data_IF_163133417070
#
_entry.id   IF_163133417070
#
_cell.length_a   1.000
_cell.length_b   1.000
_cell.length_c   1.000
_cell.angle_alpha   90.00
_cell.angle_beta   90.00
_cell.angle_gamma   90.00
#
_symmetry.space_group_name_H-M   'P 1'
#
loop_
_entity.id
_entity.type
_entity.pdbx_description
1 polymer ?
#
# COMPACT_ATOMS: atom_id res chain seq x y z
N UNK A 1 -71.51 -24.30 -56.81
CA UNK A 1 -72.00 -25.71 -57.79
C UNK A 1 -70.24 -25.43 -58.59
N UNK A 2 -69.10 -24.70 -58.25
CA UNK A 2 -67.78 -25.30 -59.01
C UNK A 2 -67.49 -26.46 -58.31
N UNK A 3 -67.57 -26.52 -57.14
CA UNK A 3 -66.30 -27.14 -56.07
C UNK A 3 -66.50 -29.12 -56.63
N UNK A 4 -67.65 -29.19 -56.92
CA UNK A 4 -67.60 -30.88 -57.52
C UNK A 4 -67.07 -31.13 -58.43
N UNK A 5 -66.87 -30.26 -59.90
CA UNK A 5 -66.27 -30.79 -60.93
C UNK A 5 -64.85 -30.64 -60.68
N UNK A 6 -64.37 -29.65 -60.04
CA UNK A 6 -62.54 -29.60 -59.82
C UNK A 6 -62.37 -30.80 -58.84
N UNK A 7 -63.10 -31.80 -57.63
CA UNK A 7 -62.63 -32.52 -57.33
C UNK A 7 -62.86 -34.22 -57.90
N UNK A 8 -63.86 -33.86 -58.58
CA UNK A 8 -64.22 -35.33 -59.96
C UNK A 8 -62.94 -35.48 -60.68
N UNK A 9 -62.52 -33.68 -61.67
CA UNK A 9 -61.14 -33.99 -62.17
C UNK A 9 -60.28 -34.16 -61.51
N UNK A 10 -59.90 -33.85 -60.18
CA UNK A 10 -58.58 -34.58 -59.09
C UNK A 10 -58.90 -35.60 -59.01
N UNK A 11 -59.47 -36.54 -58.90
CA UNK A 11 -60.09 -37.70 -58.44
C UNK A 11 -59.67 -38.50 -59.46
N UNK A 12 -60.01 -38.01 -60.37
CA UNK A 12 -59.95 -39.02 -62.00
C UNK A 12 -58.34 -38.77 -62.21
N UNK A 13 -57.96 -37.77 -62.14
CA UNK A 13 -56.25 -37.32 -62.51
C UNK A 13 -55.32 -38.41 -61.32
N UNK A 14 -55.88 -38.42 -59.88
CA UNK A 14 -55.37 -39.61 -59.07
C UNK A 14 -55.39 -40.67 -59.53
N UNK A 15 -56.61 -41.03 -59.58
CA UNK A 15 -56.74 -42.68 -60.50
C UNK A 15 -56.15 -42.92 -62.06
N UNK A 16 -55.83 -42.06 -62.61
CA UNK A 16 -54.82 -42.20 -64.17
C UNK A 16 -53.24 -42.77 -63.62
N UNK A 17 -53.06 -41.13 -62.56
CA UNK A 17 -51.29 -41.17 -62.26
C UNK A 17 -51.41 -42.82 -61.17
N UNK A 18 -52.57 -42.97 -60.62
CA UNK A 18 -52.09 -44.28 -59.83
C UNK A 18 -52.30 -45.77 -60.90
N UNK A 19 -52.58 -45.53 -62.15
CA UNK A 19 -52.74 -46.32 -62.82
C UNK A 19 -51.50 -46.44 -63.72
N UNK A 20 -50.89 -45.75 -64.10
CA UNK A 20 -49.83 -45.38 -64.65
C UNK A 20 -48.38 -45.73 -64.00
N UNK A 21 -48.43 -45.36 -62.53
CA UNK A 21 -47.49 -45.53 -61.52
C UNK A 21 -47.88 -47.72 -61.13
N UNK A 22 -48.51 -47.98 -61.29
CA UNK A 22 -49.06 -49.16 -61.38
C UNK A 22 -48.22 -50.12 -62.59
N UNK A 23 -48.70 -49.54 -63.95
CA UNK A 23 -48.43 -49.87 -65.01
C UNK A 23 -46.53 -50.11 -65.20
N UNK A 24 -45.55 -49.06 -64.46
CA UNK A 24 -44.51 -48.49 -64.14
C UNK A 24 -43.87 -49.86 -63.31
N UNK A 25 -44.74 -50.03 -63.16
CA UNK A 25 -43.95 -51.93 -61.49
C UNK A 25 -44.01 -51.13 -60.27
N UNK A 26 -44.72 -50.39 -60.04
CA UNK A 26 -44.79 -49.44 -58.65
C UNK A 26 -45.75 -50.83 -57.90
N UNK A 27 -45.67 -50.82 -56.31
CA UNK A 27 -46.74 -51.53 -55.86
C UNK A 27 -47.77 -50.41 -55.06
N UNK A 28 -48.97 -50.59 -54.51
CA UNK A 28 -49.81 -50.07 -54.67
C UNK A 28 -49.36 -49.45 -53.30
N UNK A 29 -48.84 -49.86 -52.08
CA UNK A 29 -48.31 -48.97 -50.89
C UNK A 29 -47.43 -48.35 -50.74
N UNK A 30 -46.24 -48.43 -52.08
CA UNK A 30 -45.62 -47.33 -52.52
C UNK A 30 -46.20 -45.99 -53.01
N UNK A 31 -47.08 -46.49 -53.65
CA UNK A 31 -47.95 -44.98 -54.42
C UNK A 31 -48.44 -44.15 -53.27
N UNK A 32 -49.26 -45.11 -52.13
CA UNK A 32 -49.61 -44.20 -50.92
C UNK A 32 -48.35 -43.63 -50.22
N UNK A 33 -47.52 -44.50 -49.78
CA UNK A 33 -46.24 -43.93 -49.33
C UNK A 33 -46.03 -42.10 -49.82
N UNK A 34 -45.60 -42.28 -51.25
CA UNK A 34 -45.55 -41.71 -52.04
C UNK A 34 -46.06 -40.13 -51.82
N UNK A 35 -47.71 -40.56 -52.55
CA UNK A 35 -48.61 -39.50 -52.36
C UNK A 35 -48.86 -38.66 -50.87
N UNK A 36 -48.66 -39.78 -49.71
CA UNK A 36 -48.97 -38.89 -48.52
C UNK A 36 -47.14 -38.27 -47.97
N UNK A 37 -46.50 -38.85 -48.52
CA UNK A 37 -45.35 -37.86 -47.93
C UNK A 37 -45.17 -36.75 -48.94
N UNK A 38 -45.95 -36.80 -50.36
CA UNK A 38 -46.10 -35.03 -51.36
C UNK A 38 -47.46 -33.96 -50.45
N UNK A 39 -48.35 -34.82 -49.73
CA UNK A 39 -49.68 -33.77 -49.42
C UNK A 39 -48.74 -33.56 -47.92
N UNK A 40 -48.02 -33.88 -47.41
CA UNK A 40 -47.06 -33.86 -46.19
C UNK A 40 -45.94 -32.31 -46.48
N UNK A 41 -45.45 -32.37 -47.35
CA UNK A 41 -44.18 -31.28 -47.64
C UNK A 41 -45.35 -30.26 -47.64
N UNK A 42 -46.40 -30.38 -49.13
CA UNK A 42 -47.06 -29.43 -49.06
C UNK A 42 -47.71 -28.64 -48.00
N UNK A 43 -47.88 -29.34 -46.56
CA UNK A 43 -47.92 -28.47 -45.59
C UNK A 43 -47.26 -28.30 -44.73
N UNK A 44 -46.04 -28.47 -45.24
CA UNK A 44 -45.02 -27.97 -44.22
C UNK A 44 -44.15 -26.57 -44.98
N UNK A 45 -44.41 -26.49 -46.27
CA UNK A 45 -44.03 -25.50 -47.33
C UNK A 45 -45.10 -24.35 -46.89
N UNK A 46 -46.24 -24.30 -46.70
CA UNK A 46 -47.47 -23.39 -46.26
C UNK A 46 -47.12 -22.88 -44.57
N UNK A 47 -46.18 -23.56 -43.66
CA UNK A 47 -45.66 -23.12 -42.83
C UNK A 47 -44.81 -22.03 -42.55
N UNK A 48 -44.70 -20.88 -42.82
CA UNK A 48 -43.54 -20.10 -42.82
C UNK A 48 -42.80 -20.04 -41.38
N UNK A 49 -41.59 -20.03 -40.92
CA UNK A 49 -40.72 -20.32 -39.91
C UNK A 49 -40.78 -18.97 -39.03
N UNK A 50 -41.85 -18.50 -38.55
CA UNK A 50 -42.28 -17.42 -37.45
C UNK A 50 -40.91 -17.30 -36.19
N UNK A 51 -40.46 -18.13 -36.36
CA UNK A 51 -39.28 -17.99 -35.61
C UNK A 51 -38.21 -16.87 -35.45
N UNK A 52 -37.57 -16.35 -36.96
CA UNK A 52 -37.01 -15.95 -36.89
C UNK A 52 -37.17 -14.51 -37.33
N UNK A 53 -38.37 -14.17 -37.45
CA UNK A 53 -39.38 -12.84 -36.92
C UNK A 53 -39.28 -12.26 -35.43
N UNK A 54 -39.52 -13.06 -34.73
CA UNK A 54 -39.79 -13.22 -33.36
C UNK A 54 -38.25 -13.14 -32.69
N UNK A 55 -37.24 -13.65 -33.30
CA UNK A 55 -36.17 -13.51 -32.59
C UNK A 55 -35.49 -11.98 -32.95
N UNK A 56 -35.41 -11.70 -34.19
CA UNK A 56 -35.18 -10.68 -34.47
C UNK A 56 -35.84 -9.27 -33.73
N UNK A 57 -37.06 -9.53 -33.27
CA UNK A 57 -37.85 -8.48 -32.60
C UNK A 57 -37.49 -8.44 -31.46
N UNK A 58 -37.25 -9.26 -30.75
CA UNK A 58 -36.98 -9.59 -29.12
C UNK A 58 -35.40 -9.04 -28.78
N UNK A 59 -34.34 -8.79 -30.20
CA UNK A 59 -33.19 -8.38 -30.10
C UNK A 59 -33.08 -6.65 -30.06
N UNK A 60 -33.95 -6.08 -31.38
CA UNK A 60 -34.52 -4.81 -31.13
C UNK A 60 -35.03 -4.26 -30.13
N UNK A 61 -35.81 -4.84 -29.66
CA UNK A 61 -36.82 -4.39 -28.29
C UNK A 61 -35.56 -4.52 -26.53
N UNK A 62 -34.64 -5.26 -26.75
CA UNK A 62 -33.87 -5.23 -25.52
C UNK A 62 -32.79 -4.22 -26.12
N UNK A 63 -32.36 -3.78 -27.30
CA UNK A 63 -31.67 -2.70 -27.52
C UNK A 63 -32.62 -1.97 -27.60
N UNK A 64 -33.67 -1.09 -27.84
CA UNK A 64 -34.58 0.53 -27.60
C UNK A 64 -34.72 0.13 -25.94
N UNK A 65 -34.68 -0.96 -25.49
CA UNK A 65 -34.79 -0.86 -23.54
C UNK A 65 -33.74 -0.41 -23.06
N UNK A 66 -32.36 -0.82 -23.68
CA UNK A 66 -30.89 -0.42 -23.23
C UNK A 66 -31.03 1.11 -23.54
N UNK A 67 -31.13 1.20 -24.85
CA UNK A 67 -30.69 2.54 -25.00
C UNK A 67 -31.89 3.57 -24.28
N UNK A 68 -33.46 3.41 -24.30
CA UNK A 68 -34.12 4.35 -23.21
C UNK A 68 -33.49 4.23 -21.52
N UNK A 69 -32.86 3.11 -21.14
CA UNK A 69 -32.57 2.83 -19.73
C UNK A 69 -31.31 4.28 -20.16
N UNK A 70 -30.52 3.96 -20.98
CA UNK A 70 -29.22 5.00 -20.89
C UNK A 70 -29.26 6.77 -20.63
N UNK A 71 -30.48 6.81 -22.27
CA UNK A 71 -31.25 8.43 -22.27
C UNK A 71 -31.74 8.34 -20.39
N UNK A 72 -32.36 7.42 -19.85
CA UNK A 72 -33.08 8.06 -18.46
C UNK A 72 -31.85 8.47 -17.71
N UNK A 73 -30.77 7.80 -17.62
CA UNK A 73 -29.54 7.62 -16.49
C UNK A 73 -28.82 8.61 -16.75
N UNK A 74 -28.97 9.19 -17.94
CA UNK A 74 -28.02 10.66 -18.48
C UNK A 74 -28.98 11.94 -18.05
N UNK A 75 -30.73 11.68 -18.42
CA UNK A 75 -31.13 12.85 -18.18
C UNK A 75 -30.94 12.84 -16.32
N UNK A 76 -31.14 12.00 -15.70
CA UNK A 76 -31.71 11.91 -14.34
C UNK A 76 -29.60 11.64 -13.33
N UNK A 77 -28.73 11.85 -14.46
CA UNK A 77 -27.93 11.74 -13.49
C UNK A 77 -27.62 12.30 -12.36
N UNK A 78 -27.44 13.06 -11.48
CA UNK A 78 -27.50 13.57 -10.40
C UNK A 78 -28.42 12.64 -9.57
N UNK A 79 -29.73 12.52 -10.00
CA UNK A 79 -30.56 11.72 -8.74
C UNK A 79 -30.25 10.21 -8.79
N UNK A 80 -30.02 9.50 -10.09
CA UNK A 80 -29.49 8.44 -10.10
C UNK A 80 -28.04 8.08 -9.34
N UNK A 81 -27.07 9.37 -9.40
CA UNK A 81 -26.03 8.91 -8.72
C UNK A 81 -26.03 8.92 -7.18
N UNK A 82 -27.36 10.34 -6.54
CA UNK A 82 -27.53 10.09 -4.86
C UNK A 82 -28.03 8.99 -4.83
N UNK A 83 -28.95 8.14 -5.57
CA UNK A 83 -29.94 7.01 -5.38
C UNK A 83 -28.15 6.15 -5.14
N UNK A 84 -27.73 5.63 -6.10
CA UNK A 84 -26.69 4.73 -6.01
C UNK A 84 -25.49 4.82 -4.74
N UNK A 85 -25.78 6.07 -4.78
CA UNK A 85 -24.22 6.88 -3.46
C UNK A 85 -25.00 5.82 -2.23
N UNK A 86 -26.40 6.43 -1.87
CA UNK A 86 -26.74 5.86 -0.80
C UNK A 86 -27.42 4.64 -0.65
N UNK A 87 -27.23 4.45 -1.51
CA UNK A 87 -27.56 2.90 -1.42
C UNK A 87 -26.79 2.14 -1.07
N UNK A 88 -25.62 2.31 -1.98
CA UNK A 88 -23.80 1.52 -1.68
C UNK A 88 -22.94 2.14 -0.24
N UNK A 89 -23.53 2.96 0.39
CA UNK A 89 -22.74 3.44 1.71
C UNK A 89 -22.74 2.32 2.61
N UNK A 90 -24.14 1.49 2.37
CA UNK A 90 -24.52 0.06 3.18
C UNK A 90 -23.69 -0.83 2.87
N UNK A 91 -23.13 -1.11 1.85
CA UNK A 91 -22.19 -2.07 1.64
C UNK A 91 -20.84 -1.68 1.10
N UNK A 92 -20.48 -0.49 1.30
CA UNK A 92 -18.94 -0.09 1.71
C UNK A 92 -18.06 -0.92 2.93
N UNK A 93 -18.82 -0.90 3.83
CA UNK A 93 -17.96 -1.81 4.59
C UNK A 93 -17.84 -3.19 4.72
N UNK A 94 -19.29 -3.99 4.25
CA UNK A 94 -19.41 -4.98 4.10
C UNK A 94 -18.24 -5.76 2.88
N UNK A 95 -18.24 -4.88 1.75
CA UNK A 95 -17.36 -4.74 0.94
C UNK A 95 -15.99 -4.59 1.00
N UNK A 96 -15.45 -3.84 2.13
CA UNK A 96 -14.64 -3.61 2.51
C UNK A 96 -13.60 -5.02 3.38
N UNK A 97 -14.88 -5.59 4.30
CA UNK A 97 -14.38 -6.82 4.50
C UNK A 97 -14.28 -7.77 3.88
N UNK A 98 -15.16 -7.97 2.69
CA UNK A 98 -14.61 -9.09 1.62
C UNK A 98 -13.48 -8.75 1.24
N UNK A 99 -13.15 -7.37 0.59
CA UNK A 99 -11.75 -7.33 0.29
C UNK A 99 -10.50 -7.79 0.75
N UNK A 100 -10.74 -7.49 2.51
CA UNK A 100 -9.67 -7.28 3.38
C UNK A 100 -9.90 -9.26 3.61
N UNK A 101 -10.69 -9.93 3.48
CA UNK A 101 -10.56 -11.30 3.27
C UNK A 101 -9.88 -12.20 2.17
N UNK A 102 -10.21 -11.65 1.02
CA UNK A 102 -9.60 -12.02 -0.53
C UNK A 102 -8.06 -11.13 0.18
N UNK A 103 -7.74 -10.20 0.20
CA UNK A 103 -6.46 -9.77 0.28
C UNK A 103 -5.46 -10.33 1.31
N UNK A 104 -6.03 -10.69 2.65
CA UNK A 104 -5.21 -11.53 3.90
C UNK A 104 -4.26 -12.55 3.17
N UNK A 105 -4.75 -13.32 2.71
CA UNK A 105 -4.26 -14.82 1.85
C UNK A 105 -3.30 -14.26 1.04
N UNK A 106 -3.36 -12.96 -0.02
CA UNK A 106 -2.60 -12.63 -1.00
C UNK A 106 -1.22 -12.53 -0.13
N UNK A 107 -1.63 -11.28 0.65
CA UNK A 107 -0.39 -10.71 1.51
C UNK A 107 0.55 -11.42 2.38
N UNK A 108 -0.17 -12.27 2.78
CA UNK A 108 0.78 -13.37 4.20
C UNK A 108 1.77 -14.18 2.52
N UNK A 109 1.29 -14.23 1.35
CA UNK A 109 1.99 -15.11 0.48
C UNK A 109 3.55 -14.08 0.11
N UNK A 110 3.43 -12.53 0.06
CA UNK A 110 4.19 -12.04 -0.24
C UNK A 110 4.70 -11.16 0.88
N UNK A 111 5.13 -11.16 1.97
CA UNK A 111 5.37 -10.66 3.15
C UNK A 111 6.79 -9.37 2.99
N UNK A 112 7.57 -9.07 1.79
CA UNK A 112 7.60 -8.08 1.14
C UNK A 112 6.97 -6.97 0.92
N UNK A 113 5.59 -7.27 0.69
CA UNK A 113 4.32 -6.65 0.35
C UNK A 113 4.12 -5.84 1.62
N UNK A 114 4.13 -6.29 2.18
CA UNK A 114 3.82 -5.77 3.90
C UNK A 114 5.19 -4.88 4.26
N UNK A 115 6.24 -5.28 4.23
CA UNK A 115 7.52 -4.32 4.63
C UNK A 115 6.93 -3.09 3.61
N UNK A 116 6.61 -2.89 2.71
CA UNK A 116 6.15 -1.38 1.97
C UNK A 116 5.02 -0.93 2.07
N UNK A 117 3.99 -1.90 2.77
CA UNK A 117 2.94 -1.46 3.59
C UNK A 117 3.31 -0.46 4.89
N UNK A 118 4.44 -0.76 5.49
CA UNK A 118 4.71 0.33 6.67
C UNK A 118 5.98 1.33 6.63
N UNK A 119 6.19 1.25 5.53
CA UNK A 119 6.85 2.38 4.59
C UNK A 119 6.51 3.35 4.51
N UNK A 120 6.48 4.65 5.49
CA UNK A 120 5.94 5.69 5.36
C UNK A 120 6.07 6.12 3.89
N UNK A 121 7.59 6.36 3.54
CA UNK A 121 7.87 6.90 2.33
C UNK A 121 8.86 6.20 1.40
N UNK A 122 8.26 5.60 0.36
CA UNK A 122 9.13 4.43 -0.68
C UNK A 122 10.56 4.71 -1.30
N UNK A 123 10.56 6.32 -1.33
CA UNK A 123 11.20 6.98 -2.54
C UNK A 123 11.49 7.92 -2.03
N UNK A 124 12.58 8.37 -1.19
CA UNK A 124 12.67 10.23 -0.58
C UNK A 124 13.16 10.83 -2.09
N UNK A 125 12.36 12.04 -2.45
CA UNK A 125 13.03 12.95 -3.76
C UNK A 125 13.86 13.59 -2.88
N UNK A 126 15.48 13.24 -3.52
CA UNK A 126 16.10 14.25 -3.49
C UNK A 126 16.21 15.70 -3.14
N UNK A 127 15.49 16.17 -4.77
CA UNK A 127 15.20 17.27 -4.91
C UNK A 127 13.97 18.28 -4.69
N UNK A 128 13.25 17.55 -3.63
CA UNK A 128 12.16 18.05 -3.16
C UNK A 128 12.79 19.45 -2.55
N UNK A 129 12.39 20.41 -2.54
CA UNK A 129 12.44 21.59 -1.76
C UNK A 129 11.10 22.02 -1.79
N UNK A 130 10.74 22.63 -0.37
CA UNK A 130 9.50 23.08 -0.05
C UNK A 130 9.76 24.62 -0.39
N UNK A 131 9.11 25.40 -1.23
CA UNK A 131 9.54 26.22 -1.79
C UNK A 131 8.98 27.71 -1.16
N UNK A 132 8.38 27.65 -0.06
CA UNK A 132 7.57 28.47 0.98
C UNK A 132 7.51 28.15 2.18
N UNK A 133 8.90 27.87 2.56
CA UNK A 133 9.13 27.24 3.73
C UNK A 133 9.20 28.52 4.80
N UNK A 134 8.55 28.39 5.86
CA UNK A 134 8.52 29.54 7.30
C UNK A 134 9.60 29.08 7.87
N UNK A 135 10.67 29.99 7.39
CA UNK A 135 12.39 29.80 8.46
C UNK A 135 12.23 30.82 9.57
N UNK A 136 10.89 32.14 9.98
CA UNK A 136 11.06 32.61 11.11
C UNK A 136 11.28 31.70 12.32
N UNK A 137 10.77 30.16 13.01
CA UNK A 137 11.24 30.00 13.67
C UNK A 137 12.12 29.38 14.35
N UNK A 138 12.96 29.40 13.45
CA UNK A 138 14.60 29.16 13.14
C UNK A 138 15.52 30.57 13.51
N UNK A 139 15.14 31.43 12.93
CA UNK A 139 16.10 32.58 12.85
C UNK A 139 16.77 33.48 13.99
N UNK A 140 15.92 32.78 15.18
CA UNK A 140 16.29 33.46 16.70
C UNK A 140 17.31 32.73 17.28
N UNK A 141 17.27 31.55 17.17
CA UNK A 141 18.21 30.51 17.40
C UNK A 141 19.49 30.59 16.96
N UNK A 142 20.19 31.05 18.13
CA UNK A 142 21.98 31.33 17.85
C UNK A 142 22.43 29.99 18.78
N UNK A 143 22.24 29.44 19.65
CA UNK A 143 22.73 28.58 20.57
C UNK A 143 21.81 27.12 20.79
N UNK A 144 22.20 25.79 21.29
CA UNK A 144 21.66 24.64 21.67
C UNK A 144 21.84 25.07 23.00
N UNK A 145 20.47 25.09 23.92
CA UNK A 145 20.55 25.08 25.45
C UNK A 145 20.75 23.87 26.07
N UNK A 146 21.05 23.71 27.52
CA UNK A 146 20.96 21.98 28.43
C UNK A 146 19.65 22.71 29.19
N UNK A 147 18.59 21.96 29.04
CA UNK A 147 17.61 22.03 29.99
C UNK A 147 17.66 21.10 31.10
N UNK A 148 17.63 21.59 32.30
CA UNK A 148 17.09 20.84 33.51
C UNK A 148 15.88 20.44 33.47
N UNK A 149 15.43 19.40 33.49
CA UNK A 149 13.80 18.50 33.87
C UNK A 149 12.99 19.38 32.56
N UNK A 150 13.19 18.90 31.68
CA UNK A 150 11.96 18.91 30.59
C UNK A 150 10.62 18.94 30.83
N UNK A 151 9.46 19.73 30.68
CA UNK A 151 8.51 19.06 30.49
C UNK A 151 8.07 18.64 29.10
N UNK A 152 7.09 18.14 28.70
CA UNK A 152 6.82 17.45 27.33
C UNK A 152 6.04 18.13 26.89
N UNK A 153 7.30 18.24 25.31
CA UNK A 153 7.79 19.46 24.22
C UNK A 153 6.10 19.61 23.40
N UNK A 154 5.13 20.58 23.83
CA UNK A 154 4.03 21.65 22.82
C UNK A 154 5.14 21.37 21.53
N UNK A 155 3.64 21.06 20.56
CA UNK A 155 4.66 21.43 18.96
C UNK A 155 5.17 22.68 18.77
N UNK A 156 4.85 23.71 19.93
CA UNK A 156 5.41 25.40 19.54
C UNK A 156 7.02 25.28 19.90
N UNK A 157 7.38 24.88 20.33
CA UNK A 157 9.30 24.37 20.72
C UNK A 157 9.78 23.83 19.57
N UNK A 158 9.88 24.93 19.06
CA UNK A 158 10.78 24.68 17.25
C UNK A 158 12.41 24.38 18.13
N UNK A 159 12.94 25.22 18.68
CA UNK A 159 14.11 25.05 18.96
C UNK A 159 14.97 24.09 19.56
N UNK A 160 16.21 24.14 19.07
CA UNK A 160 16.64 22.68 19.58
C UNK A 160 17.40 23.01 20.98
N UNK A 161 17.28 21.43 22.22
CA UNK A 161 18.06 21.55 23.28
C UNK A 161 17.96 20.50 23.50
N UNK A 162 19.84 20.51 24.72
CA UNK A 162 19.99 18.73 25.03
C UNK A 162 18.87 18.95 26.58
N UNK A 163 19.52 17.54 27.15
CA UNK A 163 18.84 17.56 28.70
C UNK A 163 19.83 16.14 28.82
N UNK A 164 19.46 15.62 30.04
CA UNK A 164 20.12 14.57 30.44
C UNK A 164 18.66 13.36 30.72
N UNK A 165 18.82 12.36 30.39
CA UNK A 165 17.67 11.39 30.67
C UNK A 165 17.86 10.81 31.63
N UNK A 166 16.67 9.83 32.15
CA UNK A 166 16.81 8.65 33.08
C UNK A 166 17.27 7.36 32.14
N UNK A 167 17.46 7.65 30.94
CA UNK A 167 18.47 6.57 30.26
C UNK A 167 19.59 5.39 30.89
N UNK A 168 19.86 4.66 31.25
CA UNK A 168 20.85 4.04 31.29
C UNK A 168 21.70 3.70 30.30
N UNK A 169 23.24 3.40 30.46
CA UNK A 169 24.30 3.82 29.25
C UNK A 169 23.59 2.26 28.98
N UNK A 170 23.61 1.97 27.49
CA UNK A 170 23.22 0.84 26.31
C UNK A 170 24.62 0.47 25.77
N UNK A 171 25.31 -0.61 26.16
CA UNK A 171 26.81 -0.81 24.96
C UNK A 171 26.25 -1.90 23.90
N UNK A 172 27.11 -2.37 23.55
CA UNK A 172 26.69 -3.16 22.30
C UNK A 172 26.31 -4.32 22.53
N UNK A 173 26.41 -5.39 24.29
CA UNK A 173 26.69 -6.35 24.25
C UNK A 173 25.31 -6.40 25.38
N UNK A 174 24.03 -4.90 25.52
CA UNK A 174 22.80 -4.97 26.12
C UNK A 174 22.21 -4.86 24.73
N UNK A 175 22.86 -4.59 23.82
CA UNK A 175 21.66 -4.62 22.18
C UNK A 175 22.23 -6.05 21.85
N UNK A 176 23.21 -6.94 21.63
CA UNK A 176 22.92 -8.20 21.71
C UNK A 176 22.14 -8.99 22.64
N UNK A 177 21.63 -8.71 23.72
CA UNK A 177 21.18 -9.48 24.61
C UNK A 177 19.36 -9.15 24.47
N UNK A 178 19.75 -8.06 24.40
CA UNK A 178 18.33 -7.46 23.41
C UNK A 178 17.76 -7.66 22.01
N UNK A 179 18.50 -8.64 21.27
CA UNK A 179 18.57 -9.12 20.11
C UNK A 179 17.80 -10.86 20.36
N UNK A 180 19.07 -11.02 21.10
CA UNK A 180 19.04 -12.87 20.92
C UNK A 180 17.96 -13.13 22.01
N UNK A 181 17.64 -12.29 23.03
CA UNK A 181 16.51 -12.57 23.77
C UNK A 181 15.16 -12.90 22.81
N UNK A 182 14.88 -11.94 21.67
CA UNK A 182 13.95 -11.81 21.06
C UNK A 182 14.35 -12.14 19.11
N UNK A 183 15.59 -12.93 18.99
CA UNK A 183 15.23 -13.12 17.70
C UNK A 183 14.74 -13.69 16.63
N UNK A 184 13.89 -14.60 16.66
CA UNK A 184 12.34 -14.94 16.08
C UNK A 184 11.60 -13.67 15.54
N UNK A 185 11.91 -12.68 16.56
CA UNK A 185 11.14 -11.52 16.41
C UNK A 185 11.64 -10.72 15.35
N UNK A 186 13.18 -10.02 15.74
CA UNK A 186 13.47 -9.20 15.08
C UNK A 186 13.86 -9.72 13.59
N UNK A 187 14.48 -10.87 13.31
CA UNK A 187 14.45 -11.60 12.01
C UNK A 187 13.70 -11.85 11.77
N UNK A 188 12.24 -11.58 11.66
CA UNK A 188 10.83 -11.55 11.03
C UNK A 188 10.71 -10.13 10.44
N UNK A 189 10.88 -9.00 12.01
CA UNK A 189 10.32 -7.78 11.49
C UNK A 189 11.18 -6.59 11.46
N UNK A 190 11.84 -7.00 11.33
CA UNK A 190 13.05 -6.04 11.11
C UNK A 190 14.70 -6.27 10.64
N UNK A 191 14.53 -7.26 9.59
CA UNK A 191 15.86 -8.42 9.19
C UNK A 191 16.91 -7.62 8.13
N UNK A 192 17.03 -6.44 8.27
CA UNK A 192 18.11 -5.42 7.53
C UNK A 192 18.59 -4.32 8.17
N UNK A 193 19.56 -4.41 8.09
CA UNK A 193 20.51 -3.69 8.89
C UNK A 193 21.37 -2.98 7.75
N UNK A 194 21.43 -1.79 7.29
CA UNK A 194 22.32 -0.76 6.72
C UNK A 194 23.39 -0.36 6.65
N UNK A 195 24.39 -1.45 6.39
CA UNK A 195 26.12 -1.34 6.26
C UNK A 195 27.24 -0.01 5.39
N UNK A 196 27.42 0.49 6.01
CA UNK A 196 28.21 2.12 5.39
C UNK A 196 27.56 2.62 4.11
N UNK A 197 26.12 2.74 4.68
CA UNK A 197 25.45 3.31 3.53
C UNK A 197 25.47 2.07 1.91
N UNK A 198 25.63 1.25 2.31
CA UNK A 198 26.53 0.63 1.01
C UNK A 198 25.40 -0.92 0.63
N UNK A 199 25.41 -1.57 1.80
CA UNK A 199 24.76 -3.15 1.39
C UNK A 199 23.87 -3.53 3.10
N UNK A 200 23.23 -4.09 2.72
CA UNK A 200 22.03 -4.96 3.76
C UNK A 200 22.75 -6.29 4.58
N UNK A 201 22.58 -6.23 5.92
CA UNK A 201 23.35 -7.55 6.66
C UNK A 201 22.33 -7.50 7.57
N UNK A 202 22.18 -8.73 7.96
CA UNK A 202 21.25 -9.52 9.28
C UNK A 202 21.24 -9.16 10.27
N UNK A 203 20.30 -8.89 11.35
CA UNK A 203 20.67 -8.54 12.46
C UNK A 203 21.78 -9.44 13.60
N UNK A 204 21.68 -10.98 13.05
CA UNK A 204 22.23 -11.78 13.46
C UNK A 204 24.12 -11.65 12.73
N UNK A 205 24.43 -11.06 11.76
CA UNK A 205 25.62 -10.52 11.25
C UNK A 205 26.33 -9.81 12.29
N UNK A 206 25.43 -8.53 12.68
CA UNK A 206 25.77 -7.65 13.04
C UNK A 206 26.03 -7.84 14.64
N UNK A 207 25.93 -8.50 14.99
CA UNK A 207 26.16 -9.05 16.58
C UNK A 207 27.32 -10.65 16.73
N UNK A 208 27.70 -11.19 15.32
CA UNK A 208 28.23 -12.42 15.13
C UNK A 208 29.40 -12.24 14.95
N UNK A 209 29.79 -10.73 14.06
CA UNK A 209 30.65 -10.29 13.08
C UNK A 209 31.81 -9.81 14.42
N UNK A 210 33.16 -9.76 14.34
CA UNK A 210 34.24 -9.44 15.13
C UNK A 210 34.16 -7.83 15.10
N UNK A 211 34.01 -6.89 15.94
CA UNK A 211 33.67 -5.86 16.26
C UNK A 211 34.55 -4.62 16.04
N UNK A 212 35.87 -5.26 15.65
CA UNK A 212 37.36 -4.73 15.10
C UNK A 212 37.25 -4.19 13.87
N UNK A 213 35.83 -4.56 12.98
CA UNK A 213 36.20 -3.48 11.84
C UNK A 213 35.14 -2.15 12.07
N UNK A 214 36.16 -1.31 11.88
CA UNK A 214 35.55 0.56 11.36
C UNK A 214 33.91 0.35 10.56
N UNK A 215 32.97 0.13 11.40
CA UNK A 215 32.12 0.24 10.65
C UNK A 215 30.92 1.29 10.92
N UNK A 216 29.87 1.40 10.07
CA UNK A 216 28.74 2.16 10.08
C UNK A 216 27.66 1.14 10.12
N UNK A 217 26.77 1.32 11.04
CA UNK A 217 25.20 0.36 10.93
C UNK A 217 24.09 0.90 11.40
N UNK A 218 23.12 1.32 10.47
CA UNK A 218 21.47 1.81 10.60
C UNK A 218 20.66 0.48 10.52
N UNK A 219 20.00 0.58 11.78
CA UNK A 219 19.02 -0.42 12.07
C UNK A 219 17.61 0.13 11.83
N UNK A 220 16.64 0.03 10.80
CA UNK A 220 15.30 0.50 11.14
C UNK A 220 14.33 -0.08 11.54
N UNK A 221 13.48 0.61 12.17
CA UNK A 221 12.50 -0.21 12.97
C UNK A 221 10.98 0.27 12.50
N UNK A 222 10.33 -0.06 11.97
CA UNK A 222 9.00 0.65 11.54
C UNK A 222 7.48 -0.18 11.71
N UNK A 223 8.08 -1.66 12.46
CA UNK A 223 6.66 -1.90 12.88
C UNK A 223 6.39 -1.79 14.42
N UNK A 224 5.17 -2.15 14.77
CA UNK A 224 4.74 -1.60 16.36
C UNK A 224 4.87 -2.56 17.51
N UNK A 225 5.51 -3.77 16.56
CA UNK A 225 6.14 -5.35 18.00
C UNK A 225 7.56 -5.03 18.25
N UNK A 226 7.84 -4.56 17.57
CA UNK A 226 9.60 -4.26 17.32
C UNK A 226 9.96 -2.85 18.13
N UNK A 227 8.93 -1.66 18.00
CA UNK A 227 8.81 -0.84 18.92
C UNK A 227 8.42 -1.12 20.32
N UNK A 228 7.59 -1.77 20.60
CA UNK A 228 6.74 -2.31 21.66
C UNK A 228 8.04 -2.97 22.72
N UNK A 229 9.46 -3.54 21.92
CA UNK A 229 9.99 -4.67 22.59
C UNK A 229 11.31 -3.70 23.08
N UNK A 230 11.47 -2.74 22.05
CA UNK A 230 12.53 -1.38 22.07
C UNK A 230 12.28 -0.68 22.96
N UNK A 231 11.43 -0.24 23.26
CA UNK A 231 10.54 0.49 24.63
C UNK A 231 10.81 0.13 25.45
N UNK A 232 10.87 -1.30 25.85
CA UNK A 232 11.56 -1.95 27.20
C UNK A 232 12.86 -2.17 27.49
N UNK A 233 13.29 -2.13 26.33
CA UNK A 233 15.01 -1.56 26.23
C UNK A 233 15.39 0.28 26.70
N UNK A 234 14.53 1.08 25.83
CA UNK A 234 14.98 2.28 25.53
C UNK A 234 13.49 2.73 26.05
N UNK A 235 13.24 3.12 27.45
CA UNK A 235 11.98 3.53 27.54
C UNK A 235 11.98 5.06 26.75
N UNK A 236 10.56 5.45 26.81
CA UNK A 236 10.12 7.11 26.14
C UNK A 236 10.88 7.94 26.62
N UNK A 237 11.83 8.93 26.45
CA UNK A 237 12.40 10.15 26.97
C UNK A 237 11.11 11.07 27.40
N UNK A 238 11.29 11.29 28.51
CA UNK A 238 10.02 12.22 29.54
C UNK A 238 9.84 13.40 28.59
N UNK A 239 10.65 14.22 27.60
CA UNK A 239 9.99 15.43 27.01
C UNK A 239 9.01 15.00 25.55
N UNK A 240 8.87 13.41 25.17
CA UNK A 240 8.56 12.88 24.42
C UNK A 240 6.99 12.94 24.28
N UNK A 241 5.74 13.15 23.92
CA UNK A 241 4.40 12.93 24.17
C UNK A 241 3.82 11.61 24.11
N UNK A 242 2.69 11.43 24.90
CA UNK A 242 2.45 10.26 24.77
C UNK A 242 1.56 9.80 24.03
N UNK A 243 1.14 10.41 23.51
CA UNK A 243 0.44 9.86 21.96
C UNK A 243 0.84 10.98 20.44
N UNK A 244 0.84 10.36 19.65
CA UNK A 244 1.32 11.19 18.27
C UNK A 244 3.11 10.26 18.07
N UNK A 245 3.38 9.39 18.88
CA UNK A 245 5.12 9.08 18.50
C UNK A 245 4.44 7.90 17.04
N UNK A 246 6.25 8.67 16.06
CA UNK A 246 5.82 7.65 14.98
C UNK A 246 6.58 6.33 14.77
N UNK A 247 5.90 5.27 14.29
CA UNK A 247 6.24 4.11 14.16
C UNK A 247 7.98 3.72 13.70
N UNK A 248 8.36 4.60 13.09
CA UNK A 248 9.98 4.67 12.44
C UNK A 248 10.60 5.43 13.61
N UNK A 249 11.62 4.62 13.84
CA UNK A 249 12.77 4.66 14.64
C UNK A 249 14.25 3.92 13.98
N UNK A 250 14.96 4.44 14.46
CA UNK A 250 16.42 3.83 14.25
C UNK A 250 17.52 3.72 15.44
N UNK A 251 18.23 2.27 15.59
CA UNK A 251 19.19 2.37 15.93
C UNK A 251 20.49 2.42 15.42
N UNK A 252 21.31 3.66 15.88
CA UNK A 252 22.39 3.58 14.91
C UNK A 252 24.24 3.24 15.36
N UNK A 253 24.86 2.14 15.01
CA UNK A 253 25.90 1.80 15.91
C UNK A 253 27.15 2.65 14.65
N UNK A 254 28.26 3.29 15.56
CA UNK A 254 29.45 3.85 14.46
C UNK A 254 30.72 3.27 15.40
N UNK A 255 31.07 2.55 15.04
CA UNK A 255 32.43 2.20 15.54
C UNK A 255 33.76 2.93 13.94
N UNK A 256 33.11 3.46 13.06
CA UNK A 256 33.77 4.08 12.10
C UNK A 256 34.34 5.36 12.08
N UNK A 257 33.74 6.07 13.42
CA UNK A 257 34.19 7.70 13.17
C UNK A 257 34.33 8.55 12.66
N UNK A 258 33.48 8.50 11.17
CA UNK A 258 33.57 9.33 10.44
C UNK A 258 32.57 10.12 10.71
N UNK A 259 32.37 11.32 9.96
CA UNK A 259 31.39 12.13 9.48
C UNK A 259 30.03 11.24 9.16
N UNK A 260 28.85 11.56 9.48
CA UNK A 260 27.73 11.14 8.49
C UNK A 260 26.55 11.98 8.97
N UNK A 261 25.60 11.35 8.06
CA UNK A 261 24.10 12.39 8.75
C UNK A 261 23.16 11.16 8.89
N UNK A 262 22.40 11.99 9.85
CA UNK A 262 21.21 11.34 10.95
C UNK A 262 20.32 11.27 9.90
N UNK A 263 19.64 10.01 9.68
CA UNK A 263 18.63 9.57 8.68
C UNK A 263 17.35 10.77 8.98
N UNK A 264 16.88 11.07 8.02
CA UNK A 264 15.32 11.72 8.18
C UNK A 264 13.92 10.87 8.98
N UNK A 265 13.45 11.55 9.45
CA UNK A 265 12.22 10.98 9.95
C UNK A 265 10.98 11.22 9.79
N UNK A 266 9.89 10.48 9.79
CA UNK A 266 8.82 10.71 9.39
C UNK A 266 8.16 12.07 9.87
N UNK A 267 7.80 11.93 11.38
CA UNK A 267 7.38 13.66 11.79
C UNK A 267 8.28 14.40 11.60
N UNK A 268 7.90 15.75 12.03
CA UNK A 268 9.18 17.17 11.82
C UNK A 268 9.58 17.27 13.34
N UNK A 269 9.01 16.55 14.49
CA UNK A 269 10.17 16.85 15.61
C UNK A 269 10.91 15.45 15.82
N UNK A 270 12.15 15.30 15.93
CA UNK A 270 12.88 14.42 15.90
C UNK A 270 13.50 14.65 17.26
N UNK A 271 13.75 13.63 18.26
CA UNK A 271 15.37 13.44 18.86
C UNK A 271 16.32 12.34 18.57
N UNK A 272 17.80 12.62 19.10
CA UNK A 272 18.49 12.04 19.20
C UNK A 272 19.16 11.59 20.44
N UNK A 273 19.34 10.04 20.89
CA UNK A 273 19.21 9.90 22.23
C UNK A 273 20.52 9.28 21.98
N UNK A 274 21.37 9.75 22.93
CA UNK A 274 22.86 8.86 22.97
C UNK A 274 23.12 7.74 23.69
N UNK A 275 23.20 6.71 23.39
CA UNK A 275 22.87 5.59 24.60
C UNK A 275 24.41 4.92 25.05
N UNK A 276 25.50 5.44 24.14
CA UNK A 276 26.32 5.00 24.56
C UNK A 276 27.70 5.99 23.69
N UNK A 277 28.80 6.17 24.23
CA UNK A 277 29.61 7.13 23.48
C UNK A 277 29.21 8.59 23.61
N UNK A 278 29.95 9.50 23.37
CA UNK A 278 30.02 10.87 22.84
C UNK A 278 30.80 11.31 21.80
N UNK A 279 29.71 12.22 20.53
CA UNK A 279 30.03 12.52 19.81
C UNK A 279 29.40 13.93 19.73
N UNK A 280 30.26 14.97 19.04
CA UNK A 280 29.99 15.95 18.67
C UNK A 280 29.02 15.90 17.31
N UNK A 281 27.70 16.90 17.53
CA UNK A 281 26.55 16.98 16.49
C UNK A 281 26.67 18.50 16.11
N UNK A 282 26.69 18.47 15.01
CA UNK A 282 26.35 19.60 13.94
C UNK A 282 24.78 19.62 13.11
N UNK A 283 24.06 20.87 13.96
CA UNK A 283 22.80 20.83 13.54
C UNK A 283 22.90 21.94 11.95
N UNK A 284 23.06 21.15 11.07
CA UNK A 284 23.41 21.99 9.52
C UNK A 284 21.60 22.49 9.10
N UNK A 285 21.52 23.99 8.87
CA UNK A 285 20.69 24.65 8.16
C UNK A 285 19.57 23.56 7.24
N UNK A 286 18.66 23.20 7.02
CA UNK A 286 17.92 22.82 5.86
C UNK A 286 18.03 23.96 4.77
N UNK A 287 17.99 23.38 3.17
CA UNK A 287 18.36 23.99 2.20
C UNK A 287 17.61 25.15 1.93
N UNK A 288 16.57 25.55 2.64
CA UNK A 288 15.00 25.91 2.31
C UNK A 288 15.86 27.38 3.23
N UNK A 289 16.27 27.31 4.25
CA UNK A 289 16.47 27.68 5.43
C UNK A 289 17.57 28.26 5.58
N UNK A 290 18.71 27.79 4.60
CA UNK A 290 19.82 28.37 5.06
C UNK A 290 20.85 29.52 5.25
N UNK A 291 19.73 30.76 4.70
CA UNK A 291 19.75 32.05 4.93
C UNK A 291 19.35 32.88 6.24
N UNK A 292 18.76 31.65 6.52
CA UNK A 292 18.18 32.76 7.96
C UNK A 292 18.36 31.73 9.25
N UNK A 293 18.41 30.46 9.13
CA UNK A 293 18.97 29.81 10.39
C UNK A 293 20.93 30.07 10.09
N UNK A 294 20.60 29.25 11.58
CA UNK A 294 22.13 29.07 11.91
C UNK A 294 22.68 28.15 12.37
N UNK A 295 23.59 27.14 11.26
CA UNK A 295 24.61 26.23 11.91
C UNK A 295 24.69 25.96 13.66
N UNK A 296 24.17 24.97 14.37
CA UNK A 296 24.49 24.87 15.78
C UNK A 296 25.43 23.89 16.07
N UNK A 297 26.49 23.74 16.68
CA UNK A 297 26.85 22.53 17.19
C UNK A 297 26.55 22.68 18.94
N UNK A 298 26.90 21.06 19.22
CA UNK A 298 26.69 20.12 20.63
C UNK A 298 27.50 19.21 20.43
N UNK A 299 28.12 18.40 22.14
CA UNK A 299 28.06 17.81 22.32
C UNK A 299 27.10 16.96 22.96
N UNK A 300 27.18 15.93 22.39
CA UNK A 300 26.01 15.07 22.70
C UNK A 300 26.49 13.52 23.45
N UNK A 301 26.53 14.11 24.92
CA UNK A 301 27.13 13.04 26.03
C UNK A 301 26.13 11.45 25.89
N UNK A 302 26.98 10.66 26.79
CA UNK A 302 25.84 9.25 27.08
C UNK A 302 24.65 10.24 27.57
N UNK A 303 23.21 9.17 27.28
CA UNK A 303 22.28 9.53 28.03
C UNK A 303 21.59 10.88 27.94
N UNK A 304 22.35 11.70 26.83
CA UNK A 304 21.98 12.85 26.94
C UNK A 304 21.08 12.73 25.38
N UNK A 305 19.93 13.38 25.71
CA UNK A 305 18.97 13.33 24.13
C UNK A 305 19.09 15.30 23.85
N UNK A 306 19.06 15.04 22.06
CA UNK A 306 19.30 16.37 21.61
C UNK A 306 18.06 16.24 21.03
N UNK A 307 16.69 17.28 21.43
CA UNK A 307 15.65 17.55 20.41
C UNK A 307 15.93 18.59 19.95
N UNK A 308 15.33 18.33 18.58
CA UNK A 308 15.63 19.18 17.08
C UNK A 308 13.86 19.08 16.58
N UNK A 309 14.04 19.99 15.44
CA UNK A 309 12.96 20.05 14.32
C UNK A 309 13.71 19.63 13.12
N UNK A 310 13.88 18.61 12.09
CA UNK A 310 14.30 18.04 11.33
C UNK A 310 14.09 19.17 10.01
N UNK A 311 12.93 20.10 9.79
CA UNK A 311 12.56 20.62 8.71
C UNK A 311 13.51 22.02 8.50
N UNK A 312 14.22 22.16 9.90
CA UNK A 312 15.02 23.82 10.13
C UNK A 312 15.98 22.90 10.22
N UNK A 313 16.92 22.28 11.29
CA UNK A 313 18.14 21.47 11.05
C UNK A 313 18.24 19.74 10.91
N UNK A 314 19.51 19.38 9.96
CA UNK A 314 19.61 18.32 9.43
C UNK A 314 21.13 17.88 10.29
N UNK A 315 20.59 16.94 11.30
CA UNK A 315 21.77 16.21 11.97
C UNK A 315 23.06 15.67 11.48
N UNK A 316 24.25 16.18 11.43
CA UNK A 316 25.50 15.59 11.21
C UNK A 316 26.26 15.09 12.15
N UNK A 317 26.92 14.06 12.03
CA UNK A 317 27.36 13.82 13.46
C UNK A 317 28.98 13.76 13.04
N UNK A 318 29.91 14.37 13.59
CA UNK A 318 30.69 14.67 13.26
C UNK A 318 31.70 13.70 13.38
N UNK A 319 33.07 13.70 12.85
CA UNK A 319 34.42 12.80 13.17
C UNK A 319 34.96 13.15 14.25
N UNK A 320 35.02 11.89 15.06
CA UNK A 320 36.11 12.04 16.38
C UNK A 320 37.06 11.10 16.16
N UNK A 321 38.29 11.69 16.96
CA UNK A 321 39.83 10.70 17.30
C UNK A 321 39.19 9.57 18.35
N UNK A 322 38.19 9.52 19.11
CA UNK A 322 38.21 8.59 20.23
C UNK A 322 37.71 6.95 20.16
N UNK A 323 38.34 6.25 20.14
CA UNK A 323 38.24 4.63 20.43
C UNK A 323 36.52 4.23 20.55
N UNK A 324 35.95 4.67 20.93
CA UNK A 324 34.84 4.91 21.32
C UNK A 324 33.55 4.40 20.69
N UNK A 325 32.84 2.99 20.64
CA UNK A 325 31.56 2.55 19.05
C UNK A 325 30.72 4.12 19.94
N UNK A 326 29.92 4.76 19.02
CA UNK A 326 28.86 5.48 19.34
C UNK A 326 28.01 4.81 19.22
N UNK A 327 27.20 4.79 20.20
CA UNK A 327 25.63 3.92 19.97
C UNK A 327 24.57 4.88 20.19
N UNK A 328 23.35 5.31 19.53
CA UNK A 328 22.38 6.15 19.06
C UNK A 328 20.99 5.87 19.01
N UNK A 329 19.99 6.21 19.29
CA UNK A 329 18.41 5.87 18.82
C UNK A 329 17.53 7.16 18.84
N UNK A 330 17.37 6.91 17.44
CA UNK A 330 16.78 8.68 16.73
C UNK A 330 15.22 7.92 16.63
N UNK A 331 14.48 9.04 17.05
CA UNK A 331 13.27 8.44 16.56
C UNK A 331 12.12 9.82 16.58
N UNK A 332 10.82 10.04 16.11
CA UNK A 332 10.07 11.08 15.94
C UNK A 332 8.84 11.33 16.49
N UNK A 333 8.13 12.71 16.33
CA UNK A 333 6.69 13.13 16.80
C UNK A 333 6.35 13.63 16.34
N UNK A 334 4.90 13.64 15.89
CA UNK A 334 3.82 14.30 15.50
C UNK A 334 2.99 14.87 16.28
#
# INVERSE_FOLDING_TARGET
MPNQEVLQEYSNSIKNLKKQCIDAGMSEEEFKQMYFQTLKTLENTSRPENNNIRRSVFKYTLVLLGVLIGLYTLYNSKAVYSSIICNLQEYIYPGLKLLRRISIPFISLFPSLTEYYHETCLIQNPYFAVVDMDCWPCSTVNNIREVNDPSPVNQQQTAPFIYETEQQVIDMEALKKMYMKNKDLFDKESPKILTNNKYYISPDDLFNQRIDDKNFYIWKFNNMNVAKLLRQTIPRPKVVPKFGQSTERFIIVDSSQQTFNIPDTECSFSFLLALSGSREINLVPAEECKHQCKSLKVELKETYLLWYNWWYWRPAVQQSMGNHTFIAHVGSYC
#
